data_IF_035621569028
#
_entry.id   IF_035621569028
#
_cell.length_a   1.000
_cell.length_b   1.000
_cell.length_c   1.000
_cell.angle_alpha   90.00
_cell.angle_beta   90.00
_cell.angle_gamma   90.00
#
_symmetry.space_group_name_H-M   'P 1'
#
loop_
_entity.id
_entity.type
_entity.pdbx_description
1 polymer ?
#
# COMPACT_ATOMS: atom_id res chain seq x y z
N UNK A 1 25.40 24.34 3.04
CA UNK A 1 24.98 24.24 1.19
C UNK A 1 23.76 24.77 1.17
N UNK A 2 23.91 25.67 0.08
CA UNK A 2 22.85 26.40 -0.57
C UNK A 2 21.64 25.41 -0.62
N UNK A 3 20.31 25.73 -0.53
CA UNK A 3 19.47 25.18 -0.72
C UNK A 3 19.21 25.70 -2.35
N UNK A 4 19.05 25.14 -3.30
CA UNK A 4 19.22 25.64 -4.45
C UNK A 4 17.04 25.47 -4.67
N UNK A 5 17.18 26.63 -4.53
CA UNK A 5 15.56 26.91 -4.85
C UNK A 5 14.94 26.34 -5.71
N UNK A 6 14.13 25.16 -5.26
CA UNK A 6 13.35 24.69 -6.48
C UNK A 6 12.38 25.58 -7.28
N UNK A 7 12.46 25.83 -8.48
CA UNK A 7 11.44 26.42 -9.24
C UNK A 7 10.65 25.80 -9.98
N UNK A 8 9.58 25.24 -9.04
CA UNK A 8 8.21 24.59 -9.81
C UNK A 8 7.51 24.69 -10.78
N UNK A 9 6.98 25.61 -11.18
CA UNK A 9 6.49 26.10 -12.33
C UNK A 9 7.34 26.35 -13.65
N UNK A 10 8.61 27.00 -13.31
CA UNK A 10 9.97 26.53 -14.32
C UNK A 10 10.06 25.30 -14.79
N UNK A 11 10.24 23.99 -13.82
CA UNK A 11 10.03 22.64 -14.07
C UNK A 11 8.85 22.31 -15.19
N UNK A 12 7.71 22.25 -14.73
CA UNK A 12 6.39 22.39 -15.16
C UNK A 12 6.82 22.77 -16.91
N UNK A 13 6.94 23.80 -17.10
CA UNK A 13 7.29 24.89 -18.24
C UNK A 13 7.94 23.77 -18.96
N UNK A 14 9.25 23.61 -18.31
CA UNK A 14 10.37 22.85 -19.08
C UNK A 14 9.88 21.21 -19.34
N UNK A 15 9.66 20.81 -18.64
CA UNK A 15 8.67 19.26 -18.82
C UNK A 15 7.58 19.79 -20.42
N UNK A 16 6.87 20.30 -20.16
CA UNK A 16 5.85 20.85 -21.41
C UNK A 16 6.18 20.66 -22.39
N UNK A 17 7.41 21.59 -22.50
CA UNK A 17 8.45 21.83 -23.80
C UNK A 17 9.14 20.65 -24.58
N UNK A 18 10.11 20.20 -23.90
CA UNK A 18 10.65 19.00 -24.17
C UNK A 18 9.79 17.53 -24.18
N UNK A 19 8.64 17.82 -24.16
CA UNK A 19 7.60 16.95 -24.27
C UNK A 19 6.74 17.07 -25.41
N UNK A 20 7.14 18.07 -26.55
CA UNK A 20 6.13 18.79 -27.69
C UNK A 20 5.75 19.01 -27.70
N UNK A 21 5.21 20.06 -26.27
CA UNK A 21 4.43 20.91 -26.24
C UNK A 21 2.92 20.91 -25.40
N UNK A 22 2.18 22.07 -25.20
CA UNK A 22 0.82 21.88 -24.85
C UNK A 22 -0.14 20.84 -26.00
N UNK A 23 0.03 21.28 -27.01
CA UNK A 23 -0.49 20.29 -27.94
C UNK A 23 -0.28 18.56 -28.08
N UNK A 24 0.57 18.44 -27.72
CA UNK A 24 1.39 17.21 -27.72
C UNK A 24 0.82 16.31 -26.38
N UNK A 25 0.46 16.77 -25.45
CA UNK A 25 -0.08 16.08 -24.35
C UNK A 25 -1.70 15.77 -24.38
N UNK A 26 -1.87 14.21 -24.37
CA UNK A 26 -3.39 14.31 -24.02
C UNK A 26 -3.99 14.01 -22.59
N UNK A 27 -3.10 14.13 -22.65
CA UNK A 27 -3.31 13.71 -20.27
C UNK A 27 -2.28 13.97 -19.96
N UNK A 28 -2.88 14.57 -18.35
CA UNK A 28 -1.75 14.75 -17.13
C UNK A 28 -2.20 14.35 -16.18
N UNK A 29 -1.62 12.84 -15.36
CA UNK A 29 -2.10 12.88 -13.76
C UNK A 29 -0.81 12.78 -13.01
N UNK A 30 -0.79 12.19 -11.92
CA UNK A 30 0.39 12.18 -11.40
C UNK A 30 -0.35 10.80 -9.95
N UNK A 31 0.98 10.46 -9.64
CA UNK A 31 1.18 9.24 -8.22
C UNK A 31 2.14 9.98 -7.25
N UNK A 32 2.15 9.07 -6.41
CA UNK A 32 2.98 9.90 -5.09
C UNK A 32 4.38 10.68 -5.57
N UNK A 33 5.08 10.01 -6.60
CA UNK A 33 6.65 10.38 -7.32
C UNK A 33 6.92 10.72 -8.60
N UNK A 34 5.81 10.75 -9.11
CA UNK A 34 6.00 10.12 -10.93
C UNK A 34 4.70 11.24 -11.40
N UNK A 35 5.26 11.71 -11.98
CA UNK A 35 3.66 12.95 -13.01
C UNK A 35 4.26 11.97 -14.20
N UNK A 36 2.80 11.88 -14.68
CA UNK A 36 2.42 10.64 -15.52
C UNK A 36 1.74 11.65 -16.75
N UNK A 37 2.11 11.39 -18.42
CA UNK A 37 1.74 12.37 -19.37
C UNK A 37 1.49 11.44 -20.33
N UNK A 38 -0.14 11.21 -21.15
CA UNK A 38 0.02 10.61 -22.39
C UNK A 38 -0.04 11.47 -23.31
N UNK A 39 0.94 11.47 -24.29
CA UNK A 39 1.52 11.60 -25.40
C UNK A 39 0.71 11.10 -26.75
N UNK A 40 0.53 11.94 -27.62
CA UNK A 40 0.13 11.88 -28.86
C UNK A 40 1.23 11.08 -29.85
N UNK A 41 2.53 11.71 -29.24
CA UNK A 41 3.65 10.93 -29.92
C UNK A 41 4.61 11.23 -29.07
N UNK A 42 5.91 10.58 -28.54
CA UNK A 42 7.17 10.53 -28.28
C UNK A 42 8.54 11.00 -28.86
N UNK A 43 8.32 12.28 -29.18
CA UNK A 43 9.48 13.02 -30.35
C UNK A 43 10.66 12.17 -29.86
N UNK A 44 11.60 12.40 -30.97
CA UNK A 44 12.79 11.37 -30.69
C UNK A 44 13.72 12.40 -30.04
N UNK A 45 14.18 11.23 -28.83
CA UNK A 45 15.53 12.08 -27.69
C UNK A 45 14.69 12.80 -26.23
N UNK A 46 13.08 12.97 -26.80
CA UNK A 46 12.64 13.88 -25.42
C UNK A 46 12.75 12.89 -24.14
N UNK A 47 13.09 11.87 -24.23
CA UNK A 47 13.52 11.41 -22.90
C UNK A 47 14.81 11.43 -22.42
N UNK A 48 15.65 11.63 -22.85
CA UNK A 48 17.24 12.26 -22.52
C UNK A 48 17.07 13.62 -22.10
N UNK A 49 16.41 14.34 -22.64
CA UNK A 49 16.46 15.78 -22.78
C UNK A 49 15.54 16.33 -20.90
N UNK A 50 14.28 15.05 -20.89
CA UNK A 50 13.67 15.76 -19.57
C UNK A 50 14.05 15.25 -18.49
N UNK A 51 14.55 14.02 -18.61
CA UNK A 51 15.72 13.52 -17.66
C UNK A 51 16.94 14.11 -17.28
N UNK A 52 17.65 15.07 -18.23
CA UNK A 52 18.42 16.35 -18.03
C UNK A 52 18.34 17.69 -16.88
N UNK A 53 16.78 17.23 -17.03
CA UNK A 53 15.86 18.85 -16.21
C UNK A 53 16.25 18.75 -14.52
N UNK A 54 16.39 19.97 -13.97
CA UNK A 54 16.90 20.05 -12.82
C UNK A 54 15.59 19.89 -12.02
N UNK A 55 16.02 18.23 -10.81
CA UNK A 55 14.62 18.31 -10.39
C UNK A 55 14.12 17.05 -11.00
N UNK A 56 14.22 16.72 -11.88
CA UNK A 56 14.03 15.19 -12.16
C UNK A 56 14.60 14.32 -12.42
N UNK A 57 14.27 13.40 -11.21
CA UNK A 57 15.17 11.58 -11.36
C UNK A 57 15.32 11.09 -12.30
N UNK A 58 14.28 10.81 -13.40
CA UNK A 58 14.34 9.32 -13.79
C UNK A 58 12.78 9.77 -14.64
N UNK A 59 13.15 9.26 -15.87
CA UNK A 59 11.75 9.12 -16.87
C UNK A 59 11.58 7.92 -17.29
N UNK A 60 10.57 7.13 -17.29
CA UNK A 60 9.88 5.64 -17.73
C UNK A 60 9.36 5.63 -18.70
N UNK A 61 9.21 5.15 -19.90
CA UNK A 61 8.14 4.89 -20.93
C UNK A 61 7.70 3.48 -20.78
N UNK A 62 5.92 3.44 -19.70
CA UNK A 62 5.38 2.61 -19.97
C UNK A 62 4.01 2.13 -20.72
N UNK A 63 3.78 1.55 -20.81
CA UNK A 63 2.21 0.67 -21.52
C UNK A 63 1.65 2.58 -22.15
N UNK A 64 2.47 3.19 -23.10
CA UNK A 64 2.08 4.27 -23.64
C UNK A 64 2.20 5.68 -22.75
N UNK A 65 2.05 5.44 -21.96
CA UNK A 65 2.67 6.97 -20.41
C UNK A 65 3.95 6.87 -20.67
N UNK A 66 4.51 8.93 -20.88
CA UNK A 66 5.74 8.70 -20.28
C UNK A 66 5.74 9.44 -18.93
N UNK A 67 6.31 8.45 -18.13
CA UNK A 67 6.45 9.30 -16.71
C UNK A 67 7.80 9.79 -16.47
N UNK A 68 7.76 10.54 -15.65
CA UNK A 68 8.64 11.84 -14.91
C UNK A 68 8.83 11.99 -13.32
N UNK A 69 9.99 10.91 -13.41
CA UNK A 69 9.86 10.80 -11.67
C UNK A 69 10.29 11.82 -11.11
N UNK A 70 9.66 12.50 -9.92
CA UNK A 70 10.18 14.02 -9.45
C UNK A 70 10.12 13.70 -8.22
N UNK A 71 9.81 12.56 -7.44
CA UNK A 71 9.85 12.48 -6.12
C UNK A 71 8.80 12.94 -5.63
N UNK A 72 8.98 13.52 -3.80
CA UNK A 72 7.57 13.74 -3.18
C UNK A 72 7.25 15.13 -3.58
N UNK A 73 7.88 15.96 -4.20
CA UNK A 73 7.82 17.03 -5.01
C UNK A 73 6.09 17.31 -6.04
N UNK A 74 5.88 16.33 -6.83
CA UNK A 74 5.52 15.96 -7.92
C UNK A 74 4.09 16.88 -8.04
N UNK A 75 3.41 16.75 -6.76
CA UNK A 75 2.56 17.78 -6.39
C UNK A 75 2.42 18.67 -6.58
N UNK A 76 3.35 19.81 -6.85
CA UNK A 76 3.36 20.89 -6.90
C UNK A 76 3.80 21.30 -8.43
N UNK A 77 4.68 20.17 -8.55
CA UNK A 77 4.95 20.42 -10.59
C UNK A 77 3.55 19.70 -11.35
N UNK A 78 2.47 19.18 -10.72
CA UNK A 78 1.60 18.35 -11.14
C UNK A 78 0.70 20.16 -11.47
N UNK A 79 0.75 20.68 -9.76
CA UNK A 79 -0.40 21.56 -10.06
C UNK A 79 -0.04 22.55 -11.27
N UNK A 80 1.37 23.30 -11.50
CA UNK A 80 1.88 23.70 -12.37
C UNK A 80 1.91 23.68 -13.75
N UNK A 81 1.26 22.01 -14.22
CA UNK A 81 1.45 21.26 -15.25
C UNK A 81 -0.27 21.47 -15.86
N UNK A 82 -1.10 21.68 -14.59
CA UNK A 82 -2.51 21.49 -14.81
C UNK A 82 -2.98 22.75 -15.11
N UNK A 83 -2.30 24.13 -14.39
CA UNK A 83 -2.34 25.13 -14.59
C UNK A 83 -1.81 25.56 -16.01
N UNK A 84 -0.69 25.06 -16.92
CA UNK A 84 -0.52 25.62 -18.06
C UNK A 84 -1.06 24.89 -19.00
N UNK A 85 -1.76 23.94 -18.52
CA UNK A 85 -2.65 22.67 -19.79
C UNK A 85 -3.88 23.46 -19.68
N UNK A 86 -4.44 24.17 -19.10
CA UNK A 86 -5.48 24.63 -18.86
C UNK A 86 -7.00 23.20 -18.48
N UNK A 87 -6.24 22.25 -18.36
CA UNK A 87 -6.88 20.89 -17.92
C UNK A 87 -7.80 21.47 -16.76
N UNK A 88 -9.23 21.17 -16.76
CA UNK A 88 -10.23 21.13 -15.81
C UNK A 88 -9.10 20.07 -14.56
N UNK A 89 -9.13 20.44 -13.25
CA UNK A 89 -8.89 19.33 -12.31
C UNK A 89 -9.45 17.88 -12.37
N UNK A 90 -9.63 17.22 -13.12
CA UNK A 90 -9.79 15.66 -13.10
C UNK A 90 -8.71 15.34 -12.85
N UNK A 91 -9.00 14.95 -11.12
CA UNK A 91 -8.43 14.11 -10.71
C UNK A 91 -9.26 12.38 -10.86
N UNK A 92 -7.86 11.75 -12.22
CA UNK A 92 -8.28 10.68 -12.55
C UNK A 92 -8.34 10.88 -14.11
N UNK A 93 -7.33 10.86 -14.71
CA UNK A 93 -7.44 10.49 -16.14
C UNK A 93 -8.15 9.20 -17.02
N UNK A 94 -9.48 9.00 -17.15
CA UNK A 94 -10.04 7.70 -17.96
C UNK A 94 -8.97 7.59 -18.67
N UNK A 95 -8.10 6.82 -18.89
CA UNK A 95 -7.23 5.37 -19.96
C UNK A 95 -8.60 4.94 -20.71
N UNK A 96 -8.57 5.44 -22.31
CA UNK A 96 -9.43 4.71 -23.24
C UNK A 96 -8.46 3.50 -23.17
N UNK A 97 -9.12 2.66 -22.47
CA UNK A 97 -8.99 1.28 -21.87
C UNK A 97 -9.28 0.26 -23.47
N UNK A 98 -8.55 -0.16 -23.86
CA UNK A 98 -7.67 -1.54 -24.14
C UNK A 98 -8.67 -2.02 -23.01
N UNK A 99 -8.97 -3.13 -23.06
CA UNK A 99 -9.99 -4.11 -21.74
C UNK A 99 -8.56 -4.66 -21.15
N UNK A 100 -8.07 -4.24 -20.17
CA UNK A 100 -6.97 -4.59 -19.37
C UNK A 100 -7.92 -5.80 -18.59
N UNK A 101 -7.23 -6.57 -18.52
CA UNK A 101 -7.67 -8.07 -17.87
C UNK A 101 -8.16 -7.56 -16.21
N UNK A 102 -9.28 -8.25 -15.40
CA UNK A 102 -10.02 -7.46 -14.73
C UNK A 102 -9.22 -7.52 -13.05
N UNK A 103 -8.00 -8.43 -13.34
CA UNK A 103 -7.15 -8.67 -12.30
C UNK A 103 -6.08 -7.20 -12.19
N UNK A 104 -5.92 -7.08 -12.73
CA UNK A 104 -5.06 -5.27 -13.16
C UNK A 104 -6.15 -4.21 -12.57
N UNK A 105 -7.30 -4.15 -12.94
CA UNK A 105 -8.40 -2.96 -12.72
C UNK A 105 -8.53 -3.18 -11.42
N UNK A 106 -8.50 -4.79 -10.66
CA UNK A 106 -8.77 -4.81 -9.08
C UNK A 106 -7.54 -3.99 -8.49
N UNK A 107 -6.20 -4.58 -8.88
CA UNK A 107 -5.09 -4.08 -8.51
C UNK A 107 -4.89 -2.83 -8.40
N UNK A 108 -5.18 -1.97 -9.86
CA UNK A 108 -5.40 -0.69 -9.34
C UNK A 108 -6.35 0.28 -8.64
N UNK A 109 -7.60 -0.70 -8.62
CA UNK A 109 -8.64 -0.10 -7.40
C UNK A 109 -7.86 0.12 -5.98
N UNK A 110 -7.28 -1.37 -5.46
CA UNK A 110 -7.05 -1.45 -4.92
C UNK A 110 -5.43 -0.67 -3.93
N UNK A 111 -4.56 -0.03 -5.19
CA UNK A 111 -3.66 0.67 -4.94
C UNK A 111 -3.97 2.31 -5.26
N UNK A 112 -5.14 2.34 -5.53
CA UNK A 112 -5.32 3.90 -5.29
C UNK A 112 -6.60 4.44 -4.47
N UNK A 113 -6.95 2.91 -3.61
CA UNK A 113 -7.50 3.64 -2.44
C UNK A 113 -6.76 3.40 -1.33
N UNK A 114 -5.79 2.97 -1.15
CA UNK A 114 -4.54 2.46 0.08
C UNK A 114 -3.79 3.51 0.02
N UNK A 115 -3.39 3.71 -1.05
CA UNK A 115 -1.81 4.96 -1.21
C UNK A 115 -2.34 5.93 -0.17
N UNK A 116 -3.38 6.25 -0.36
CA UNK A 116 -3.41 8.05 0.16
C UNK A 116 -3.26 8.47 1.96
N UNK A 117 -3.71 6.57 2.53
CA UNK A 117 -3.39 6.99 3.56
C UNK A 117 -2.69 5.43 4.66
N UNK A 118 -1.61 4.88 3.92
CA UNK A 118 -0.72 4.00 3.87
C UNK A 118 0.22 4.55 4.87
N UNK A 119 0.66 5.75 4.68
CA UNK A 119 1.56 6.59 5.85
C UNK A 119 1.22 6.44 7.60
N UNK A 120 0.00 6.55 7.39
CA UNK A 120 -0.87 6.70 8.71
C UNK A 120 -0.52 5.41 9.33
N UNK A 121 -0.82 4.20 8.58
CA UNK A 121 -1.12 2.78 9.10
C UNK A 121 0.74 2.92 9.32
N UNK A 122 1.26 3.17 8.71
CA UNK A 122 2.79 2.95 8.51
C UNK A 122 3.19 3.91 10.15
N UNK A 123 2.89 4.93 10.70
CA UNK A 123 3.18 5.55 11.64
C UNK A 123 2.39 4.85 12.77
N UNK A 124 0.89 4.17 12.97
CA UNK A 124 0.58 3.27 14.00
C UNK A 124 1.14 1.90 14.12
N UNK A 125 1.56 1.81 12.83
CA UNK A 125 2.35 0.14 13.26
C UNK A 125 3.95 0.51 14.11
N UNK A 126 4.48 1.94 13.71
CA UNK A 126 5.59 1.88 14.36
C UNK A 126 5.46 2.09 15.68
N UNK A 127 4.15 3.10 15.99
CA UNK A 127 4.13 3.22 17.30
C UNK A 127 3.79 1.89 18.29
N UNK A 128 3.19 0.85 17.99
CA UNK A 128 2.89 -0.22 18.04
C UNK A 128 3.72 -1.49 18.64
N UNK A 129 4.86 -1.12 17.74
CA UNK A 129 6.31 -1.55 17.92
C UNK A 129 6.87 -1.08 19.06
N UNK A 130 6.69 0.39 19.03
CA UNK A 130 7.72 1.04 20.32
C UNK A 130 6.46 0.66 21.06
N UNK A 131 5.61 0.45 21.72
CA UNK A 131 4.79 -0.17 23.05
C UNK A 131 4.87 -1.36 22.93
N UNK A 132 5.13 -2.34 22.28
CA UNK A 132 5.55 -3.73 22.24
C UNK A 132 6.78 -4.27 22.87
N UNK A 133 8.26 -3.14 22.50
CA UNK A 133 9.25 -2.85 22.91
C UNK A 133 9.15 -2.33 24.25
N UNK A 134 8.61 -1.35 24.61
CA UNK A 134 8.75 -0.90 26.05
C UNK A 134 7.78 -1.61 27.07
N UNK A 135 6.60 -2.41 26.54
CA UNK A 135 6.56 -3.81 27.54
C UNK A 135 6.79 -5.12 27.85
N UNK A 136 8.17 -5.37 26.58
CA UNK A 136 8.99 -6.25 27.25
C UNK A 136 10.03 -6.25 27.80
N UNK A 137 11.06 -4.77 27.81
CA UNK A 137 11.94 -4.29 29.01
C UNK A 137 11.01 -3.88 30.46
N UNK A 138 10.07 -3.37 30.30
CA UNK A 138 9.40 -2.79 31.42
C UNK A 138 7.69 -3.48 31.35
N UNK A 139 7.20 -4.61 31.80
CA UNK A 139 5.86 -5.33 31.70
C UNK A 139 4.98 -4.73 32.07
N UNK A 140 5.42 -3.80 33.68
CA UNK A 140 4.14 -2.82 34.49
C UNK A 140 3.80 -1.55 33.19
N UNK A 141 4.33 -1.27 32.72
CA UNK A 141 3.83 0.16 31.49
C UNK A 141 2.68 -0.52 31.21
N UNK A 142 2.43 -1.57 30.86
CA UNK A 142 0.91 -2.32 29.94
C UNK A 142 -0.26 -2.25 31.43
N UNK A 143 0.06 -1.57 32.33
CA UNK A 143 -0.64 -1.46 33.71
C UNK A 143 -1.14 -0.17 33.46
N UNK A 144 -0.26 0.61 33.05
CA UNK A 144 -0.62 2.54 32.95
C UNK A 144 -1.16 3.01 32.16
N UNK A 145 -2.19 4.13 32.82
CA UNK A 145 -2.76 4.84 31.93
C UNK A 145 -2.45 5.58 30.46
N UNK A 146 -1.02 5.69 30.55
CA UNK A 146 -0.31 6.09 29.39
C UNK A 146 -0.09 4.85 28.43
N UNK A 147 0.46 3.69 28.83
CA UNK A 147 0.27 2.77 27.99
C UNK A 147 -1.45 2.49 26.88
N UNK A 148 -2.68 2.56 27.85
CA UNK A 148 -3.71 2.26 27.44
C UNK A 148 -3.78 3.35 26.34
N UNK A 149 -3.59 4.69 27.00
CA UNK A 149 -4.02 6.06 25.89
C UNK A 149 -3.38 5.76 24.32
N UNK A 150 -1.64 5.42 24.20
CA UNK A 150 -1.05 4.95 23.13
C UNK A 150 -1.81 3.83 22.39
N UNK A 151 -1.84 3.01 23.03
CA UNK A 151 -2.47 1.94 22.19
C UNK A 151 -3.58 2.00 21.88
N UNK A 152 -4.40 2.53 22.39
CA UNK A 152 -5.86 3.16 21.53
C UNK A 152 -5.52 4.04 20.36
N UNK A 153 -4.47 5.19 20.53
CA UNK A 153 -4.35 5.59 19.23
C UNK A 153 -3.25 5.27 18.26
N UNK A 154 -2.84 4.17 18.69
CA UNK A 154 -2.04 2.98 17.28
C UNK A 154 -2.99 2.31 16.86
N UNK A 155 -4.30 1.90 17.62
CA UNK A 155 -5.13 1.15 16.44
C UNK A 155 -6.17 1.54 16.31
N UNK A 156 -6.28 3.17 16.07
CA UNK A 156 -7.46 3.90 15.49
C UNK A 156 -7.08 4.00 14.12
N UNK A 157 -6.63 3.90 13.31
CA UNK A 157 -6.07 4.10 11.78
C UNK A 157 -6.83 2.91 11.67
N UNK A 158 -6.66 1.60 12.60
CA UNK A 158 -7.25 0.36 11.51
C UNK A 158 -8.70 0.20 12.12
N UNK A 159 -8.90 0.93 13.28
CA UNK A 159 -10.47 0.57 13.86
C UNK A 159 -11.12 1.41 12.97
N UNK A 160 -10.72 2.20 12.98
CA UNK A 160 -11.41 3.32 11.82
C UNK A 160 -11.23 3.31 10.02
N UNK A 161 -10.68 1.86 9.41
CA UNK A 161 -10.47 1.41 8.44
C UNK A 161 -11.62 1.97 7.59
N UNK A 162 -12.92 1.33 7.51
CA UNK A 162 -13.94 1.43 6.87
C UNK A 162 -14.22 2.97 6.85
N UNK A 163 -13.70 4.04 7.37
CA UNK A 163 -13.80 5.50 6.95
C UNK A 163 -12.81 6.02 6.08
N UNK A 164 -11.82 5.64 6.60
CA UNK A 164 -10.36 5.83 5.70
C UNK A 164 -10.33 5.55 3.86
N UNK A 165 -11.12 3.93 3.77
CA UNK A 165 -11.66 3.61 2.72
C UNK A 165 -12.86 4.26 1.96
N UNK A 166 -13.91 4.75 2.56
CA UNK A 166 -14.95 5.05 2.66
C UNK A 166 -14.87 6.48 1.38
N UNK A 167 -13.70 7.39 2.46
CA UNK A 167 -13.03 9.09 1.91
C UNK A 167 -12.46 8.46 0.47
N UNK A 168 -11.49 7.51 0.74
CA UNK A 168 -10.57 7.54 -0.79
C UNK A 168 -11.15 6.69 -1.87
N UNK A 169 -11.88 5.65 -2.04
CA UNK A 169 -12.33 5.10 -2.74
C UNK A 169 -13.73 5.62 -3.34
N UNK A 170 -14.93 6.34 -2.65
CA UNK A 170 -15.70 7.57 -3.35
C UNK A 170 -15.38 8.13 -3.91
N UNK A 171 -13.67 8.63 -4.02
CA UNK A 171 -12.85 10.17 -4.84
C UNK A 171 -12.24 8.70 -6.11
N UNK A 172 -12.01 7.38 -6.31
CA UNK A 172 -11.62 6.42 -7.08
C UNK A 172 -13.16 6.39 -7.75
N UNK A 173 -14.32 5.75 -7.40
CA UNK A 173 -15.53 5.41 -7.93
C UNK A 173 -16.48 6.77 -8.09
N UNK A 174 -15.85 7.89 -7.71
CA UNK A 174 -16.43 9.58 -8.65
C UNK A 174 -17.86 9.21 -7.52
N UNK A 175 -17.97 9.07 -6.40
CA UNK A 175 -18.98 9.28 -5.98
C UNK A 175 -19.04 10.30 -4.60
N UNK A 176 -20.50 10.63 -4.27
CA UNK A 176 -20.27 11.43 -2.44
C UNK A 176 -19.69 11.18 -2.03
N UNK A 177 -18.95 11.55 -1.41
CA UNK A 177 -17.91 11.58 -0.37
C UNK A 177 -18.46 11.45 1.23
N UNK A 178 -18.97 11.90 1.36
CA UNK A 178 -20.19 12.14 2.98
C UNK A 178 -21.35 11.00 2.87
N UNK A 179 -21.62 10.90 1.63
CA UNK A 179 -22.42 9.78 1.21
C UNK A 179 -22.11 8.25 2.01
N UNK A 180 -20.63 8.02 1.55
CA UNK A 180 -19.77 6.73 1.24
C UNK A 180 -19.30 7.08 2.65
N UNK A 181 -18.69 8.22 3.64
CA UNK A 181 -18.35 7.87 4.40
C UNK A 181 -19.65 7.35 5.60
N UNK A 182 -20.65 8.63 5.67
CA UNK A 182 -21.76 7.78 6.27
C UNK A 182 -21.88 6.31 6.46
N UNK A 183 -22.29 6.01 5.48
CA UNK A 183 -22.59 4.39 5.12
C UNK A 183 -21.66 3.58 5.71
N UNK A 184 -19.76 3.97 5.56
CA UNK A 184 -18.98 2.76 5.61
C UNK A 184 -19.12 3.30 7.72
N UNK A 185 -19.23 4.58 7.90
CA UNK A 185 -19.18 4.67 9.63
C UNK A 185 -20.19 3.77 10.07
N UNK A 186 -21.36 3.54 9.61
CA UNK A 186 -22.36 3.10 9.97
C UNK A 186 -22.52 1.35 10.27
N UNK A 187 -21.35 0.82 9.71
CA UNK A 187 -20.60 -0.59 9.84
C UNK A 187 -19.98 -0.90 10.79
N UNK A 188 -19.58 0.30 11.10
CA UNK A 188 -18.47 0.35 12.75
C UNK A 188 -19.26 1.06 14.18
N UNK A 189 -20.40 1.41 13.74
CA UNK A 189 -21.15 1.90 14.94
C UNK A 189 -21.46 1.07 15.82
N UNK A 190 -20.99 1.86 17.12
CA UNK A 190 -21.58 1.11 19.04
C UNK A 190 -22.66 -0.30 18.23
N UNK A 191 -23.86 0.96 18.16
CA UNK A 191 -25.20 0.06 18.10
C UNK A 191 -24.78 -1.11 17.22
N UNK A 192 -24.30 -1.31 16.09
CA UNK A 192 -24.15 -2.41 15.31
C UNK A 192 -23.30 -3.22 15.82
N UNK A 193 -22.15 -2.85 16.43
CA UNK A 193 -21.09 -4.06 17.01
C UNK A 193 -21.59 -4.61 18.30
N UNK A 194 -22.64 -3.67 18.82
CA UNK A 194 -23.83 -4.53 20.19
C UNK A 194 -24.87 -5.56 19.22
N UNK A 195 -25.64 -5.48 18.25
CA UNK A 195 -26.25 -5.69 17.36
C UNK A 195 -25.78 -7.32 17.57
N UNK A 196 -24.36 -6.91 16.59
CA UNK A 196 -23.51 -8.19 16.01
C UNK A 196 -22.78 -9.35 17.14
N UNK A 197 -22.56 -8.28 18.30
CA UNK A 197 -22.25 -9.07 19.97
C UNK A 197 -23.33 -10.26 20.21
N UNK A 198 -24.77 -10.19 20.07
CA UNK A 198 -25.80 -10.39 20.51
C UNK A 198 -26.25 -11.13 19.75
N UNK A 199 -25.65 -11.45 18.29
CA UNK A 199 -26.01 -12.43 17.56
C UNK A 199 -25.15 -13.39 17.58
N UNK A 200 -24.12 -13.08 17.80
CA UNK A 200 -22.43 -13.95 18.03
C UNK A 200 -23.02 -14.65 19.27
N UNK A 201 -23.75 -14.59 20.17
CA UNK A 201 -24.37 -15.15 21.68
C UNK A 201 -25.19 -15.96 21.19
N UNK A 202 -25.77 -16.01 20.14
CA UNK A 202 -26.68 -16.84 19.75
C UNK A 202 -28.11 -16.03 19.27
N UNK A 203 -28.24 -14.56 19.86
CA UNK A 203 -29.63 -14.28 19.49
C UNK A 203 -30.08 -13.88 18.27
N UNK A 204 -31.40 -14.22 17.51
CA UNK A 204 -31.58 -14.02 16.31
C UNK A 204 -32.15 -13.16 16.23
N UNK A 205 -31.59 -12.16 14.97
CA UNK A 205 -31.68 -10.44 15.10
C UNK A 205 -31.70 -10.41 13.82
N UNK A 206 -33.44 -10.21 13.13
CA UNK A 206 -33.49 -9.78 11.57
C UNK A 206 -33.79 -8.44 10.84
N UNK A 207 -33.64 -8.66 10.24
CA UNK A 207 -33.64 -7.09 9.48
C UNK A 207 -34.89 -7.25 8.39
N UNK A 208 -36.23 -6.87 8.70
CA UNK A 208 -37.34 -7.66 7.79
C UNK A 208 -37.68 -9.13 8.09
N UNK A 209 -37.14 -9.67 6.79
CA UNK A 209 -37.33 -11.05 7.55
C UNK A 209 -35.90 -12.09 6.71
N UNK A 210 -35.25 -11.18 6.61
CA UNK A 210 -33.56 -11.83 6.49
C UNK A 210 -33.23 -11.28 8.12
N UNK A 211 -32.42 -13.01 8.53
CA UNK A 211 -31.44 -13.28 9.71
C UNK A 211 -30.48 -12.62 9.23
N UNK A 212 -29.99 -11.80 10.27
CA UNK A 212 -28.77 -11.12 10.14
C UNK A 212 -27.33 -11.69 10.42
N UNK A 213 -26.31 -11.49 10.25
CA UNK A 213 -25.17 -12.68 10.61
C UNK A 213 -24.20 -11.56 11.45
N UNK A 214 -23.61 -11.88 12.34
CA UNK A 214 -22.73 -11.06 13.62
C UNK A 214 -21.54 -10.74 13.37
N UNK A 215 -21.25 -10.17 12.14
CA UNK A 215 -20.06 -9.97 11.42
C UNK A 215 -19.75 -8.30 11.95
N UNK A 216 -18.51 -8.20 12.55
CA UNK A 216 -17.86 -6.70 12.55
C UNK A 216 -17.09 -6.32 11.84
N UNK A 217 -17.08 -5.11 11.37
CA UNK A 217 -16.66 -4.97 9.95
C UNK A 217 -15.51 -3.54 10.28
N UNK A 218 -15.06 -3.46 11.90
CA UNK A 218 -13.82 -2.76 12.33
C UNK A 218 -12.66 -3.44 11.78
N UNK A 219 -11.87 -2.65 11.03
CA UNK A 219 -10.60 -2.82 10.45
C UNK A 219 -10.95 -4.23 9.26
N UNK A 220 -12.08 -3.97 9.15
CA UNK A 220 -12.32 -4.55 7.69
C UNK A 220 -11.93 -3.74 6.13
N UNK A 221 -11.62 -4.28 5.03
CA UNK A 221 -11.56 -3.88 3.83
C UNK A 221 -12.22 -3.95 2.55
N UNK A 222 -12.55 -5.37 2.33
CA UNK A 222 -13.37 -5.48 1.60
C UNK A 222 -14.88 -5.09 1.60
N UNK A 223 -15.88 -5.07 2.62
CA UNK A 223 -17.04 -5.10 2.68
C UNK A 223 -17.13 -3.46 2.74
N UNK A 224 -16.49 -2.39 3.22
CA UNK A 224 -16.50 -1.04 2.77
C UNK A 224 -16.16 -0.51 1.11
N UNK A 225 -15.24 -1.15 0.94
CA UNK A 225 -14.76 -1.02 -0.54
C UNK A 225 -15.84 -1.43 -1.62
N UNK A 226 -16.50 -2.69 -1.48
CA UNK A 226 -17.83 -3.25 -2.47
C UNK A 226 -19.10 -2.20 -1.79
N UNK A 227 -19.25 -2.10 -0.56
CA UNK A 227 -19.90 -0.60 -0.66
C UNK A 227 -20.06 0.18 -1.04
N UNK A 228 -19.07 0.93 -1.64
CA UNK A 228 -18.90 2.08 -2.06
C UNK A 228 -19.04 2.06 -3.61
N UNK A 229 -18.04 0.68 -4.09
CA UNK A 229 -18.55 0.48 -5.10
C UNK A 229 -20.14 0.57 -5.92
N UNK A 230 -20.70 -0.43 -5.07
CA UNK A 230 -21.84 -0.19 -5.32
C UNK A 230 -22.88 0.97 -5.02
N UNK A 231 -22.59 1.69 -4.00
CA UNK A 231 -22.58 2.61 -4.03
C UNK A 231 -23.12 4.19 -5.42
N UNK A 232 -21.79 3.83 -5.72
CA UNK A 232 -21.30 4.36 -6.81
C UNK A 232 -22.01 4.37 -8.16
N UNK A 233 -22.82 2.80 -8.21
CA UNK A 233 -23.89 2.62 -9.44
C UNK A 233 -25.20 3.18 -8.73
N UNK A 234 -25.85 2.85 -7.59
CA UNK A 234 -26.95 3.33 -6.93
C UNK A 234 -27.39 4.96 -7.24
N UNK A 235 -26.05 5.78 -6.05
CA UNK A 235 -26.25 7.57 -6.46
C UNK A 235 -26.33 7.62 -7.70
N UNK A 236 -25.26 7.37 -9.14
CA UNK A 236 -25.44 7.31 -10.21
C UNK A 236 -27.02 7.41 -10.93
N UNK A 237 -27.00 6.47 -10.19
CA UNK A 237 -28.57 5.91 -11.17
C UNK A 237 -29.58 6.59 -10.49
N UNK A 238 -29.87 6.96 -9.08
CA UNK A 238 -30.67 8.25 -8.22
C UNK A 238 -30.55 9.48 -9.23
N UNK A 239 -29.28 10.48 -9.10
CA UNK A 239 -29.15 11.15 -9.61
C UNK A 239 -29.66 11.43 -11.16
N UNK A 240 -29.90 10.43 -11.64
CA UNK A 240 -30.64 10.61 -13.00
C UNK A 240 -32.45 10.71 -13.12
N UNK A 241 -32.49 9.89 -11.98
CA UNK A 241 -34.15 9.52 -11.77
C UNK A 241 -34.88 10.70 -10.78
N UNK A 242 -34.13 11.21 -9.85
CA UNK A 242 -34.57 11.98 -8.74
C UNK A 242 -34.64 13.31 -9.38
N UNK A 243 -35.94 14.32 -9.28
CA UNK A 243 -36.12 15.66 -9.87
C UNK A 243 -34.95 16.51 -9.06
N UNK A 244 -34.50 17.55 -9.75
CA UNK A 244 -33.58 18.44 -8.98
C UNK A 244 -33.80 18.81 -7.68
N UNK A 245 -34.78 19.40 -7.79
CA UNK A 245 -35.44 19.82 -6.48
C UNK A 245 -35.52 18.76 -5.09
N UNK A 246 -35.51 17.63 -4.90
CA UNK A 246 -35.45 16.65 -4.02
C UNK A 246 -34.26 16.11 -3.90
N UNK A 247 -33.28 16.19 -5.20
CA UNK A 247 -31.82 15.49 -5.01
C UNK A 247 -30.89 15.53 -3.97
N UNK A 248 -30.64 16.44 -3.58
CA UNK A 248 -30.16 17.01 -2.01
C UNK A 248 -30.75 16.39 -0.93
N UNK A 249 -32.15 15.95 -0.57
CA UNK A 249 -32.19 15.57 0.35
C UNK A 249 -32.68 13.32 -0.19
N UNK A 250 -33.40 13.56 -1.19
CA UNK A 250 -33.31 11.96 -1.16
C UNK A 250 -32.65 11.14 -1.53
N UNK A 251 -31.40 11.65 -2.40
CA UNK A 251 -30.04 10.77 -3.03
C UNK A 251 -29.61 10.23 -2.18
N UNK A 252 -29.09 11.15 -0.81
CA UNK A 252 -28.44 10.48 0.07
C UNK A 252 -29.22 9.84 1.37
N UNK A 253 -30.66 9.81 1.19
CA UNK A 253 -31.24 9.48 2.11
C UNK A 253 -31.97 7.79 1.52
N UNK A 254 -32.11 7.70 0.31
CA UNK A 254 -31.92 6.56 -0.26
C UNK A 254 -30.90 5.64 -0.10
N UNK A 255 -29.69 6.06 -0.23
CA UNK A 255 -28.40 5.78 -0.36
C UNK A 255 -28.30 5.20 0.94
N UNK A 256 -28.40 5.91 1.92
CA UNK A 256 -28.38 5.21 3.25
C UNK A 256 -29.24 3.94 3.66
N UNK A 257 -30.40 4.27 3.46
CA UNK A 257 -31.10 2.85 4.05
C UNK A 257 -31.24 1.78 2.83
N UNK A 258 -30.57 1.87 1.79
CA UNK A 258 -30.59 1.18 0.85
C UNK A 258 -29.06 0.20 0.93
N UNK A 259 -27.89 1.10 0.70
CA UNK A 259 -27.03 0.36 1.56
C UNK A 259 -26.40 -0.01 2.45
N UNK A 260 -26.41 0.70 3.39
CA UNK A 260 -26.38 0.01 5.16
C UNK A 260 -26.96 -1.44 5.04
N UNK A 261 -28.46 -1.68 4.85
CA UNK A 261 -28.78 -3.00 5.03
C UNK A 261 -28.23 -4.22 3.83
N UNK A 262 -28.10 -3.39 2.77
CA UNK A 262 -27.80 -4.16 2.03
C UNK A 262 -26.25 -5.05 1.89
N UNK A 263 -25.60 -4.24 2.47
CA UNK A 263 -24.21 -4.49 3.19
C UNK A 263 -24.04 -5.57 4.27
N UNK A 264 -24.93 -5.26 5.09
CA UNK A 264 -24.97 -5.87 6.67
C UNK A 264 -25.74 -7.33 5.80
N UNK A 265 -26.47 -7.00 4.87
CA UNK A 265 -27.28 -8.56 4.53
C UNK A 265 -25.96 -9.44 3.70
N UNK A 266 -25.69 -8.69 2.79
CA UNK A 266 -25.55 -9.56 1.55
C UNK A 266 -23.67 -9.07 1.29
N UNK A 267 -23.13 -7.38 1.22
CA UNK A 267 -21.73 -7.29 0.99
C UNK A 267 -20.78 -8.02 1.81
N UNK A 268 -21.20 -7.36 2.78
CA UNK A 268 -20.09 -7.79 4.39
C UNK A 268 -20.30 -9.58 4.28
N UNK A 269 -21.07 -10.25 4.48
CA UNK A 269 -20.74 -11.54 4.88
C UNK A 269 -19.84 -12.20 3.25
N UNK A 270 -20.43 -12.02 2.27
CA UNK A 270 -20.21 -12.42 0.80
C UNK A 270 -18.31 -12.03 1.17
N UNK A 271 -18.28 -10.52 1.01
CA UNK A 271 -16.81 -10.22 1.20
C UNK A 271 -16.08 -10.61 2.05
N UNK A 272 -16.22 -10.75 3.05
CA UNK A 272 -15.96 -11.53 4.44
C UNK A 272 -15.14 -12.86 4.59
N UNK A 273 -16.80 -13.97 4.06
CA UNK A 273 -16.26 -15.20 3.38
C UNK A 273 -15.31 -15.09 2.26
N UNK A 274 -15.06 -14.26 1.75
CA UNK A 274 -13.75 -14.22 0.09
C UNK A 274 -12.54 -14.57 0.80
N UNK A 275 -12.73 -13.09 1.55
CA UNK A 275 -11.03 -13.15 2.72
C UNK A 275 -10.65 -14.12 3.22
N UNK A 276 -11.70 -14.57 4.21
CA UNK A 276 -11.42 -16.20 4.47
C UNK A 276 -10.94 -16.81 4.32
N UNK A 277 -11.43 -17.01 2.91
CA UNK A 277 -11.31 -18.47 2.07
C UNK A 277 -9.99 -17.96 1.24
N UNK A 278 -9.28 -16.72 1.19
CA UNK A 278 -7.77 -16.95 0.58
C UNK A 278 -6.81 -16.19 1.98
N UNK A 279 -7.43 -16.21 3.06
CA UNK A 279 -6.62 -16.37 4.28
C UNK A 279 -6.42 -17.83 4.60
N UNK A 280 -7.49 -18.81 4.50
CA UNK A 280 -7.58 -20.21 5.03
C UNK A 280 -6.46 -20.44 4.07
N UNK A 281 -6.69 -20.60 2.63
CA UNK A 281 -5.89 -21.03 1.87
C UNK A 281 -4.81 -20.64 1.91
N UNK A 282 -3.94 -19.55 2.04
CA UNK A 282 -2.38 -19.15 2.56
C UNK A 282 -1.81 -20.20 3.20
N UNK A 283 -2.92 -19.56 4.46
CA UNK A 283 -2.69 -20.76 6.02
C UNK A 283 -2.55 -22.19 5.96
N UNK A 284 -3.01 -23.15 4.72
CA UNK A 284 -2.91 -24.18 4.56
C UNK A 284 -1.49 -24.51 3.86
N UNK A 285 -1.25 -23.64 2.98
CA UNK A 285 0.07 -23.54 2.44
C UNK A 285 1.28 -23.23 3.39
N UNK A 286 1.29 -22.68 3.96
CA UNK A 286 2.14 -22.22 5.23
C UNK A 286 2.03 -23.55 6.26
N UNK A 287 1.06 -24.32 6.53
CA UNK A 287 1.04 -25.39 7.41
C UNK A 287 1.88 -26.76 6.80
N UNK A 288 1.04 -26.83 5.54
CA UNK A 288 1.64 -28.03 4.52
C UNK A 288 3.28 -27.85 4.40
N UNK A 289 3.77 -26.54 3.56
CA UNK A 289 4.65 -26.23 3.16
C UNK A 289 4.80 -24.81 3.50
N UNK A 290 5.98 -24.77 4.89
CA UNK A 290 6.02 -23.54 5.26
C UNK A 290 7.45 -23.14 4.47
N UNK A 291 8.02 -23.92 4.47
CA UNK A 291 9.24 -22.99 3.49
C UNK A 291 9.07 -22.91 2.24
N UNK A 292 8.36 -23.14 1.46
CA UNK A 292 7.71 -23.00 0.11
C UNK A 292 7.12 -22.03 0.01
N UNK A 293 6.19 -21.66 1.09
CA UNK A 293 5.25 -20.52 1.27
C UNK A 293 6.34 -19.33 1.27
N UNK A 294 7.37 -19.46 2.48
CA UNK A 294 8.37 -18.45 2.71
C UNK A 294 8.95 -18.33 1.76
N UNK A 295 9.79 -19.13 0.68
CA UNK A 295 10.68 -18.80 -0.09
C UNK A 295 9.77 -17.46 -1.28
N UNK A 296 8.17 -18.21 -1.48
CA UNK A 296 7.81 -17.88 -2.79
C UNK A 296 7.44 -15.86 -2.37
N UNK A 297 7.35 -16.35 -0.77
CA UNK A 297 6.80 -14.42 -0.51
C UNK A 297 8.22 -14.69 -0.36
N UNK A 298 9.09 -14.54 0.17
CA UNK A 298 10.40 -13.54 0.11
C UNK A 298 11.32 -13.42 -0.57
N UNK A 299 11.24 -14.14 -2.30
CA UNK A 299 11.73 -14.42 -2.70
C UNK A 299 11.11 -13.19 -4.32
N UNK A 300 9.69 -13.61 -4.06
CA UNK A 300 8.85 -13.15 -5.25
C UNK A 300 8.06 -11.53 -4.45
N UNK A 301 8.03 -11.28 -3.63
CA UNK A 301 7.34 -9.95 -3.09
C UNK A 301 7.23 -8.40 -3.50
N UNK A 302 9.23 -8.28 -4.15
CA UNK A 302 9.53 -7.20 -4.36
C UNK A 302 9.11 -7.19 -6.25
N UNK A 303 8.84 -8.39 -6.57
CA UNK A 303 8.12 -8.49 -8.39
C UNK A 303 6.73 -7.80 -7.95
N UNK A 304 5.73 -8.36 -6.74
CA UNK A 304 4.63 -7.91 -7.07
C UNK A 304 4.50 -5.97 -6.53
N UNK A 305 5.29 -5.86 -5.61
CA UNK A 305 5.79 -4.43 -5.55
C UNK A 305 5.62 -3.24 -6.83
N UNK A 306 6.79 -3.76 -7.82
CA UNK A 306 7.22 -3.44 -8.84
C UNK A 306 5.91 -3.33 -9.93
N UNK A 307 4.93 -4.02 -9.86
CA UNK A 307 3.81 -4.22 -10.74
C UNK A 307 2.61 -3.55 -10.15
N UNK A 308 3.00 -3.06 -8.81
CA UNK A 308 1.30 -2.41 -7.78
C UNK A 308 0.40 -3.38 -7.15
N UNK A 309 0.75 -4.88 -7.43
CA UNK A 309 -0.19 -5.46 -6.84
C UNK A 309 -0.23 -5.95 -5.86
N UNK A 310 1.09 -5.44 -4.60
CA UNK A 310 0.88 -5.94 -3.94
C UNK A 310 -0.08 -5.50 -2.49
N UNK A 311 -0.94 -4.28 -3.01
CA UNK A 311 -1.67 -3.82 -2.32
C UNK A 311 -2.94 -4.96 -2.19
N UNK A 312 -3.40 -5.74 -2.93
CA UNK A 312 -4.19 -6.54 -3.31
C UNK A 312 -4.61 -7.23 -1.98
N UNK A 313 -3.00 -7.88 -1.35
CA UNK A 313 -2.51 -8.67 -0.39
C UNK A 313 -3.26 -8.19 1.19
N UNK A 314 -3.11 -7.03 0.77
CA UNK A 314 -3.12 -6.45 2.51
C UNK A 314 -5.04 -6.79 3.01
N UNK A 315 -6.10 -7.26 2.20
CA UNK A 315 -7.07 -7.79 2.89
C UNK A 315 -6.73 -9.29 3.56
N UNK A 316 -6.31 -9.94 3.15
CA UNK A 316 -5.94 -11.14 3.72
C UNK A 316 -5.21 -11.27 4.47
N UNK A 317 -4.55 -10.62 4.62
CA UNK A 317 -3.24 -9.93 5.91
C UNK A 317 -4.40 -9.49 6.87
N UNK A 318 -5.09 -8.66 7.06
CA UNK A 318 -5.98 -8.42 7.76
C UNK A 318 -6.71 -9.74 8.55
N UNK A 319 -7.45 -10.59 7.20
CA UNK A 319 -8.24 -11.12 7.78
C UNK A 319 -7.53 -12.09 8.82
N UNK A 320 -6.16 -12.67 8.14
CA UNK A 320 -5.78 -13.08 9.03
C UNK A 320 -5.12 -12.40 10.85
N UNK A 321 -5.05 -11.35 10.82
CA UNK A 321 -5.45 -10.87 12.26
C UNK A 321 -6.94 -11.42 12.87
N UNK A 322 -7.42 -10.63 12.22
CA UNK A 322 -9.01 -10.92 12.83
C UNK A 322 -9.40 -12.27 13.12
N UNK A 323 -8.79 -12.91 12.60
CA UNK A 323 -9.06 -14.70 12.26
C UNK A 323 -8.28 -15.46 13.35
N UNK A 324 -7.09 -15.29 13.27
CA UNK A 324 -5.74 -16.12 14.31
C UNK A 324 -5.39 -15.37 15.29
N UNK A 325 -5.55 -13.72 15.11
CA UNK A 325 -4.77 -13.31 15.90
C UNK A 325 -3.07 -12.88 16.08
N UNK A 326 -2.55 -13.15 14.26
CA UNK A 326 -1.33 -13.15 13.73
C UNK A 326 -1.41 -13.42 12.45
N UNK A 327 -0.22 -12.86 12.26
CA UNK A 327 0.37 -12.87 10.48
C UNK A 327 1.65 -13.76 10.41
N UNK A 328 1.66 -14.75 9.51
CA UNK A 328 2.86 -15.73 8.77
C UNK A 328 3.45 -14.69 7.73
N UNK A 329 2.59 -14.13 6.77
CA UNK A 329 2.68 -13.72 5.62
C UNK A 329 3.61 -12.40 5.76
N UNK A 330 3.20 -11.26 6.66
CA UNK A 330 4.09 -10.28 6.62
C UNK A 330 5.44 -10.42 7.65
N UNK A 331 5.92 -11.71 7.90
CA UNK A 331 6.94 -11.90 8.71
C UNK A 331 7.82 -12.35 7.62
N UNK A 332 7.21 -12.67 6.42
CA UNK A 332 8.41 -13.28 5.69
C UNK A 332 8.24 -12.39 4.46
N UNK A 333 6.88 -11.41 4.48
CA UNK A 333 7.54 -9.83 3.56
C UNK A 333 8.37 -9.11 3.86
N UNK A 334 8.38 -8.98 5.61
CA UNK A 334 9.31 -8.03 5.98
C UNK A 334 11.30 -8.24 5.00
N UNK A 335 11.12 -9.53 5.59
CA UNK A 335 12.70 -10.18 5.06
C UNK A 335 13.02 -9.96 3.45
N UNK A 336 11.92 -9.86 2.84
CA UNK A 336 11.90 -9.80 1.06
C UNK A 336 12.22 -7.68 1.02
N UNK A 337 11.89 -7.07 1.72
CA UNK A 337 12.18 -5.67 2.22
C UNK A 337 13.22 -5.43 2.60
N UNK A 338 14.03 -6.44 3.21
CA UNK A 338 15.55 -5.65 4.22
C UNK A 338 16.39 -6.16 3.22
N UNK A 339 15.91 -7.79 2.17
CA UNK A 339 16.83 -7.84 1.53
C UNK A 339 16.79 -6.93 0.18
N UNK A 340 16.19 -5.89 -0.10
CA UNK A 340 16.37 -4.87 -1.12
C UNK A 340 17.30 -4.19 0.20
N UNK A 341 17.34 -3.89 1.40
CA UNK A 341 18.22 -2.89 1.75
C UNK A 341 19.75 -3.52 1.67
N UNK A 342 19.89 -4.58 1.79
CA UNK A 342 20.74 -5.08 2.25
C UNK A 342 21.40 -5.21 0.14
N UNK A 343 20.95 -5.50 -0.51
CA UNK A 343 21.74 -5.59 -1.96
C UNK A 343 21.87 -3.96 -1.93
N UNK A 344 21.18 -2.88 -1.80
CA UNK A 344 21.63 -1.55 -1.95
C UNK A 344 22.80 -1.39 -0.85
N UNK A 345 22.92 -1.63 0.04
CA UNK A 345 24.43 -1.29 0.80
C UNK A 345 25.57 -2.36 -0.13
N UNK A 346 25.54 -3.19 -0.54
CA UNK A 346 26.01 -4.12 -1.09
C UNK A 346 26.86 -3.12 -2.91
N UNK A 347 25.51 -2.56 -2.91
CA UNK A 347 25.59 -1.28 -4.24
C UNK A 347 26.67 -0.74 -3.77
N UNK A 348 26.36 0.27 -2.95
CA UNK A 348 26.68 1.17 -2.08
C UNK A 348 28.52 0.73 -1.70
N UNK A 349 28.60 -0.41 -1.35
CA UNK A 349 30.01 -0.89 -1.42
C UNK A 349 30.85 -0.81 -2.29
N UNK A 350 30.06 -1.58 -3.30
CA UNK A 350 30.96 -1.94 -4.49
C UNK A 350 31.32 -1.04 -5.51
N UNK A 351 30.14 -0.08 -5.85
CA UNK A 351 30.30 0.72 -6.61
C UNK A 351 31.40 1.75 -6.31
N UNK A 352 31.65 2.46 -7.74
CA UNK A 352 32.92 3.74 -7.88
C UNK A 352 32.46 5.25 -7.64
N UNK A 353 30.92 4.67 -8.22
CA UNK A 353 30.16 6.11 -8.90
C UNK A 353 29.61 6.35 -7.55
N UNK A 354 30.07 7.61 -6.75
CA UNK A 354 29.61 8.61 -6.19
C UNK A 354 28.34 8.87 -5.88
N UNK A 355 27.62 8.97 -7.30
CA UNK A 355 26.46 9.62 -6.68
C UNK A 355 25.47 8.32 -7.16
N UNK A 356 25.97 7.37 -7.40
CA UNK A 356 25.21 5.43 -7.32
C UNK A 356 25.35 5.58 -5.83
N UNK A 357 26.52 5.45 -5.11
CA UNK A 357 26.43 5.81 -3.82
C UNK A 357 25.99 6.51 -2.58
N UNK A 358 25.72 8.01 -3.27
CA UNK A 358 24.81 8.64 -2.75
C UNK A 358 23.17 8.11 -2.64
N UNK A 359 22.99 7.82 -3.62
CA UNK A 359 21.28 7.39 -3.94
C UNK A 359 20.98 5.96 -3.15
N UNK A 360 22.15 5.04 -3.08
CA UNK A 360 21.83 3.80 -3.02
C UNK A 360 21.98 3.76 -0.82
N UNK A 361 22.82 4.40 -0.54
CA UNK A 361 22.78 4.87 0.71
C UNK A 361 21.71 5.31 1.65
N UNK A 362 20.98 6.55 0.20
CA UNK A 362 19.77 7.58 1.27
C UNK A 362 18.50 6.42 0.68
N UNK A 363 18.11 5.55 -0.17
CA UNK A 363 17.66 4.54 -0.27
C UNK A 363 17.70 3.32 0.51
N UNK A 364 18.63 3.00 1.68
CA UNK A 364 18.92 2.35 2.59
C UNK A 364 18.21 2.37 3.57
N UNK A 365 18.56 3.59 3.97
CA UNK A 365 18.11 4.80 4.99
C UNK A 365 16.36 4.65 4.88
N UNK A 366 15.74 5.01 4.04
CA UNK A 366 14.19 4.99 3.68
C UNK A 366 13.56 3.59 3.38
N UNK A 367 14.70 2.64 3.21
CA UNK A 367 14.17 1.01 3.52
C UNK A 367 13.92 0.92 4.79
N UNK A 368 14.83 1.40 5.76
CA UNK A 368 14.82 0.88 7.44
C UNK A 368 13.57 0.74 7.73
N UNK A 369 12.79 2.08 6.80
CA UNK A 369 11.18 2.62 7.19
C UNK A 369 9.93 1.63 6.57
N UNK A 370 10.32 0.71 5.60
CA UNK A 370 10.25 -0.26 4.97
C UNK A 370 9.14 0.87 3.72
N UNK A 371 9.85 1.45 3.48
CA UNK A 371 9.63 2.20 1.68
C UNK A 371 10.89 1.58 0.88
N UNK A 372 10.18 0.60 0.03
CA UNK A 372 11.21 -0.04 -0.70
C UNK A 372 11.32 0.78 -2.31
N UNK A 373 10.54 1.51 -2.37
CA UNK A 373 10.61 2.29 -3.76
C UNK A 373 11.56 3.19 -4.57
N UNK A 374 12.94 3.78 -3.46
CA UNK A 374 13.67 4.26 -3.81
C UNK A 374 14.85 3.26 -3.92
N UNK A 375 15.23 2.29 -3.30
CA UNK A 375 16.01 1.09 -3.41
C UNK A 375 15.20 0.60 -4.38
N UNK A 376 14.73 0.13 -5.11
CA UNK A 376 14.35 -0.67 -6.49
C UNK A 376 14.25 0.20 -7.52
N UNK A 377 13.81 1.16 -7.30
CA UNK A 377 13.97 2.40 -8.76
C UNK A 377 15.43 2.77 -8.68
N UNK A 378 15.63 3.21 -7.46
CA UNK A 378 16.96 4.15 -7.64
C UNK A 378 18.14 3.61 -7.89
N UNK A 379 18.08 1.75 -7.52
CA UNK A 379 19.28 1.24 -7.30
C UNK A 379 19.19 -0.21 -7.98
N UNK A 380 18.66 -1.13 -7.26
CA UNK A 380 18.66 -2.55 -7.45
C UNK A 380 18.28 -2.99 -9.00
N UNK A 381 16.47 -2.40 -9.01
CA UNK A 381 16.07 -2.75 -10.64
C UNK A 381 16.69 -2.02 -11.60
N UNK A 382 17.48 -0.35 -11.56
CA UNK A 382 18.51 -0.23 -12.50
C UNK A 382 19.14 -0.62 -12.66
N UNK A 383 19.78 -1.13 -11.89
CA UNK A 383 21.13 -2.17 -12.15
C UNK A 383 21.01 -3.65 -12.21
N UNK A 384 19.26 -4.47 -12.35
CA UNK A 384 19.16 -5.70 -12.53
C UNK A 384 19.79 -6.80 -11.85
N UNK A 385 21.27 -6.76 -11.71
CA UNK A 385 21.16 -8.26 -11.21
C UNK A 385 21.55 -8.04 -9.29
N UNK A 386 21.21 -6.41 -8.88
CA UNK A 386 21.26 -6.39 -7.79
C UNK A 386 20.00 -6.91 -7.15
N UNK A 387 18.63 -6.49 -7.91
CA UNK A 387 17.63 -7.04 -7.97
C UNK A 387 17.03 -8.70 -7.67
N UNK A 388 17.91 -9.28 -8.80
CA UNK A 388 17.80 -10.78 -8.69
C UNK A 388 18.35 -11.48 -7.24
N UNK A 389 19.81 -10.46 -6.97
CA UNK A 389 20.38 -10.33 -5.34
C UNK A 389 19.88 -10.28 -4.54
N UNK A 390 18.96 -9.57 -4.46
CA UNK A 390 17.94 -9.13 -3.16
C UNK A 390 16.98 -9.88 -3.03
N UNK A 391 15.94 -10.52 -4.71
CA UNK A 391 15.02 -11.50 -4.78
C UNK A 391 15.50 -12.55 -4.17
N UNK A 392 17.00 -13.59 -4.29
CA UNK A 392 17.80 -15.18 -3.63
C UNK A 392 17.80 -14.92 -2.09
N UNK A 393 17.97 -13.55 -1.93
CA UNK A 393 18.95 -13.11 -0.82
C UNK A 393 17.44 -13.42 0.23
N UNK A 394 16.18 -12.57 -0.13
CA UNK A 394 15.15 -12.45 0.60
C UNK A 394 14.60 -14.12 0.47
N UNK A 395 14.45 -14.51 -0.59
CA UNK A 395 14.14 -16.60 0.00
C UNK A 395 14.78 -17.36 0.69
N UNK A 396 16.04 -16.98 0.77
CA UNK A 396 17.44 -18.18 1.28
C UNK A 396 16.95 -17.74 2.97
N UNK A 397 16.75 -16.07 3.38
CA UNK A 397 16.36 -15.85 4.55
C UNK A 397 14.89 -15.83 4.80
N UNK A 398 14.05 -16.13 4.04
CA UNK A 398 12.74 -16.54 4.82
C UNK A 398 12.77 -17.85 4.35
N UNK A 399 13.66 -18.68 3.83
CA UNK A 399 13.80 -20.12 4.11
C UNK A 399 14.03 -20.34 5.45
N UNK A 400 15.20 -19.88 5.87
CA UNK A 400 15.72 -20.60 7.11
C UNK A 400 14.96 -20.01 8.40
N UNK A 401 14.07 -18.76 8.40
CA UNK A 401 13.46 -18.66 9.29
C UNK A 401 11.74 -18.90 9.02
N UNK A 402 11.67 -20.05 8.17
CA UNK A 402 10.77 -21.03 8.60
C UNK A 402 10.23 -21.98 9.33
N UNK A 403 11.77 -22.52 9.75
CA UNK A 403 11.95 -23.51 10.37
C UNK A 403 11.87 -23.05 12.03
N UNK A 404 11.37 -21.88 12.05
CA UNK A 404 11.55 -21.25 13.70
C UNK A 404 9.56 -20.96 14.00
N UNK A 405 9.15 -21.20 13.04
CA UNK A 405 7.47 -21.14 13.51
C UNK A 405 7.11 -19.33 13.41
N UNK A 406 7.86 -18.01 13.34
CA UNK A 406 7.70 -17.19 12.70
C UNK A 406 6.42 -16.04 12.50
N UNK A 407 5.85 -15.59 13.64
CA UNK A 407 4.51 -15.00 12.87
C UNK A 407 4.33 -13.30 13.23
N UNK A 408 3.72 -12.58 13.07
CA UNK A 408 3.37 -11.04 13.33
C UNK A 408 2.02 -11.20 14.56
N UNK A 409 2.36 -10.63 15.55
CA UNK A 409 1.30 -10.30 16.21
C UNK A 409 0.75 -8.90 16.11
N UNK A 410 1.25 -8.01 15.74
CA UNK A 410 0.53 -6.78 14.88
C UNK A 410 1.05 -6.12 13.62
N UNK A 411 0.34 -5.33 13.11
CA UNK A 411 0.06 -4.93 11.53
C UNK A 411 1.45 -4.21 11.04
N UNK A 412 1.85 -5.14 10.41
CA UNK A 412 3.14 -3.67 9.82
C UNK A 412 2.47 -3.17 8.85
N UNK A 413 1.99 -1.94 8.89
CA UNK A 413 1.35 -0.59 7.65
C UNK A 413 2.83 -0.84 6.60
N UNK A 414 4.20 -0.55 7.17
CA UNK A 414 5.37 -0.83 5.53
C UNK A 414 6.31 -1.66 7.04
N UNK A 415 5.85 -2.86 6.24
CA UNK A 415 7.25 -4.25 7.18
C UNK A 415 8.50 -3.69 6.56
N UNK A 416 9.61 -3.69 7.43
CA UNK A 416 11.03 -3.20 7.54
C UNK A 416 11.51 -3.22 9.10
N UNK A 417 12.81 -3.06 8.93
CA UNK A 417 13.62 -3.20 10.18
C UNK A 417 12.68 -3.02 11.61
N UNK A 418 12.01 -1.78 11.58
CA UNK A 418 11.30 -1.31 12.69
C UNK A 418 10.11 -2.32 12.89
N UNK A 419 9.51 -2.86 12.56
CA UNK A 419 8.48 -3.74 12.33
C UNK A 419 9.18 -4.96 13.29
N UNK A 420 10.31 -5.16 12.90
CA UNK A 420 10.63 -6.95 13.04
C UNK A 420 10.08 -7.44 14.99
N UNK A 421 10.10 -5.98 15.32
CA UNK A 421 9.70 -6.58 16.81
C UNK A 421 8.26 -6.99 17.21
N UNK A 422 7.32 -7.12 16.18
CA UNK A 422 5.81 -7.32 15.91
C UNK A 422 5.71 -9.16 15.74
N UNK A 423 7.19 -9.41 16.03
CA UNK A 423 7.37 -11.07 16.06
C UNK A 423 7.30 -11.72 17.65
N UNK A 424 7.43 -10.38 18.40
CA UNK A 424 7.73 -10.73 20.08
C UNK A 424 6.63 -11.32 20.84
N UNK A 425 7.08 -12.35 21.09
CA UNK A 425 5.41 -12.55 21.77
C UNK A 425 5.85 -13.76 22.91
N UNK A 426 5.48 -13.40 24.32
CA UNK A 426 5.40 -14.37 25.46
C UNK A 426 5.69 -16.15 25.05
N UNK A 427 4.71 -16.12 24.46
CA UNK A 427 4.73 -17.78 24.14
C UNK A 427 5.19 -18.30 22.17
N UNK A 428 6.15 -17.50 22.34
CA UNK A 428 7.09 -17.66 20.92
C UNK A 428 8.49 -17.20 20.55
N UNK A 429 8.85 -17.29 21.89
CA UNK A 429 10.10 -16.67 21.38
C UNK A 429 11.30 -16.89 20.61
N UNK A 430 11.37 -18.56 20.07
CA UNK A 430 12.07 -19.05 18.83
C UNK A 430 11.58 -18.11 17.89
N UNK A 431 9.74 -17.85 17.53
CA UNK A 431 9.47 -17.40 16.58
C UNK A 431 10.46 -16.29 16.16
N UNK A 432 10.68 -15.18 16.96
CA UNK A 432 11.41 -13.73 17.34
C UNK A 432 13.09 -13.94 17.06
N UNK A 433 13.54 -14.70 17.61
CA UNK A 433 14.59 -15.19 17.39
C UNK A 433 14.79 -15.52 15.83
N UNK A 434 13.71 -16.45 15.21
CA UNK A 434 14.38 -16.46 13.75
C UNK A 434 13.46 -14.96 12.71
N UNK A 435 12.95 -14.36 13.39
CA UNK A 435 13.07 -12.92 13.10
C UNK A 435 14.50 -12.21 12.52
N UNK A 436 15.15 -12.56 13.84
CA UNK A 436 16.32 -11.45 14.01
C UNK A 436 17.42 -12.51 12.89
N UNK A 437 17.60 -13.78 13.19
CA UNK A 437 18.30 -14.02 12.29
C UNK A 437 17.64 -13.90 10.82
N UNK A 438 16.95 -14.03 10.49
CA UNK A 438 16.27 -14.08 8.66
C UNK A 438 16.73 -12.93 8.55
N UNK A 439 16.29 -11.60 9.06
CA UNK A 439 16.88 -9.78 8.89
C UNK A 439 18.39 -9.93 8.58
N UNK A 440 19.02 -10.72 9.70
CA UNK A 440 20.24 -11.17 9.53
C UNK A 440 20.80 -11.38 8.22
N UNK A 441 19.99 -12.69 7.76
CA UNK A 441 20.36 -12.93 7.11
C UNK A 441 19.95 -12.38 5.29
N UNK A 442 18.97 -11.15 5.26
CA UNK A 442 18.57 -10.33 4.13
C UNK A 442 19.02 -9.43 4.51
N UNK A 443 20.12 -9.09 5.03
CA UNK A 443 21.20 -8.03 4.59
C UNK A 443 22.15 -8.67 4.55
N UNK A 444 23.11 -9.79 4.87
CA UNK A 444 24.08 -10.10 4.68
C UNK A 444 24.14 -10.93 3.32
N UNK A 445 23.24 -12.16 3.07
CA UNK A 445 23.54 -12.18 2.15
C UNK A 445 23.06 -11.74 0.68
N UNK A 446 22.00 -10.78 0.44
CA UNK A 446 21.90 -9.99 -0.61
C UNK A 446 23.21 -9.07 -0.88
N UNK A 447 23.75 -8.38 0.49
CA UNK A 447 24.89 -8.14 -0.18
C UNK A 447 26.21 -8.94 -0.60
N UNK A 448 26.38 -9.19 0.13
CA UNK A 448 27.11 -10.61 -0.54
C UNK A 448 27.30 -11.01 -1.60
N UNK A 449 26.38 -11.54 -2.42
CA UNK A 449 25.78 -11.86 -3.46
C UNK A 449 26.06 -10.74 -4.64
N UNK A 450 25.52 -9.59 -4.29
CA UNK A 450 26.18 -8.03 -5.25
C UNK A 450 27.12 -7.93 -5.07
N UNK A 451 28.30 -8.19 -4.45
CA UNK A 451 29.80 -8.12 -4.25
C UNK A 451 30.22 -9.18 -5.05
N UNK A 452 30.01 -9.96 -4.79
CA UNK A 452 30.34 -11.39 -5.47
C UNK A 452 30.10 -11.26 -7.03
N UNK A 453 28.56 -11.27 -7.62
CA UNK A 453 27.84 -11.31 -8.57
C UNK A 453 28.23 -10.24 -9.77
N UNK A 454 28.41 -8.94 -9.16
CA UNK A 454 28.71 -7.65 -8.81
C UNK A 454 27.38 -7.04 -10.30
N UNK A 455 28.01 -5.82 -10.56
CA UNK A 455 26.73 -5.64 -11.28
C UNK A 455 27.52 -4.17 -12.82
N UNK A 456 27.09 -3.52 -13.47
CA UNK A 456 27.42 -2.25 -14.74
C UNK A 456 27.58 -1.26 -13.92
N UNK A 457 28.33 -1.50 -13.14
CA UNK A 457 28.66 0.30 -12.37
C UNK A 457 28.53 0.97 -13.20
N UNK A 458 27.73 2.54 -13.68
CA UNK A 458 27.54 3.68 -13.84
C UNK A 458 28.89 4.08 -14.14
N UNK A 459 29.24 4.88 -15.38
CA UNK A 459 30.29 5.59 -15.35
C UNK A 459 30.01 7.30 -14.82
N UNK A 460 31.29 7.66 -14.07
CA UNK A 460 30.87 9.31 -13.65
C UNK A 460 30.84 9.84 -14.52
N UNK A 461 29.91 10.97 -15.03
CA UNK A 461 29.56 11.90 -16.13
C UNK A 461 30.28 13.30 -15.47
#
# INVERSE_FOLDING_TARGET
MAQVKRDYPKLAEEIIREVGGKENIINATRCATRLRLVLKETPEGTKEKVQGLTGVITVVENSGQFQVVIGTHVGEVYENVVKHLNLETSAGGEEQTKKQPLLNRIIATMSAVFAPFIYILAAAGILQGILILTNLFYPEFASTGTYEILSFISWTPFAFLPILIGITASKHFKCNTFIAVTCCAALINPSWVEIAGRITNGEAVSFLFFNLSGVTYGSSVLPPLFLVLVLSYLEHFLNKRVPEIMKALLVPFICMVVMVPLTILLIGPLTNGGAEAVAVGFNILMEKAPMLGAILIGGLWEIFVIFGVHWGITPMVMANFSMYGYDAFQAFQTLAVIAQIGAAIGCFIKSKNKELKSVALSASITGIFGITEPTLYGVTLRLKKPFICACIGGAVSAAVMSFFGTVYYAYAGLPGILTIVNAISPNNTTGFMGMVIGSVLAVIVPAVLVMVVGFDDPKEK
#
